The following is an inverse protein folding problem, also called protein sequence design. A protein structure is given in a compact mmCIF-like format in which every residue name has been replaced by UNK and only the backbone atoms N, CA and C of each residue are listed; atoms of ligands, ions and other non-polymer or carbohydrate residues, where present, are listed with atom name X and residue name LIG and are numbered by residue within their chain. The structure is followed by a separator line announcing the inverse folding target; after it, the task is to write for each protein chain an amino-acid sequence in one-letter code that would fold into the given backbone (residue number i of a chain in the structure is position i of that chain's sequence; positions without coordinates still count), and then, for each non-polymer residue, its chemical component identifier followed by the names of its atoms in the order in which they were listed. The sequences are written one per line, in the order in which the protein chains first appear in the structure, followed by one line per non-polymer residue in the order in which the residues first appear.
data_IF_641213998004
#
_entry.id   IF_641213998004
#
_cell.length_a   1.000
_cell.length_b   1.000
_cell.length_c   1.000
_cell.angle_alpha   90.00
_cell.angle_beta   90.00
_cell.angle_gamma   90.00
#
_symmetry.space_group_name_H-M   'P 1'
#
loop_
_entity.id
_entity.type
_entity.pdbx_description
1 polymer ?
#
# COMPACT_ATOMS: atom_id res chain seq x y z
N UNK A 1 16.15 -0.75 3.08
CA UNK A 1 16.34 -1.06 4.25
C UNK A 1 17.86 -1.15 4.55
N UNK A 2 18.10 -0.68 6.32
CA UNK A 2 19.23 -1.15 6.99
C UNK A 2 19.73 -2.20 6.93
N UNK A 3 20.87 -3.15 6.59
CA UNK A 3 21.06 -4.24 6.20
C UNK A 3 20.94 -5.27 7.42
N UNK A 4 20.66 -4.75 8.38
CA UNK A 4 20.70 -5.81 9.85
C UNK A 4 18.95 -5.49 10.24
N UNK A 5 17.83 -5.34 9.34
CA UNK A 5 16.95 -5.54 9.80
C UNK A 5 16.41 -6.61 9.81
N UNK A 6 15.64 -7.53 10.75
CA UNK A 6 15.11 -9.30 11.00
C UNK A 6 13.59 -8.67 10.16
N UNK A 7 13.32 -9.73 9.57
CA UNK A 7 11.72 -9.08 8.62
C UNK A 7 10.71 -9.41 9.30
N UNK A 8 11.02 -10.12 10.76
CA UNK A 8 10.40 -10.76 11.01
C UNK A 8 8.94 -9.81 12.21
N UNK A 9 9.27 -8.72 12.27
CA UNK A 9 8.25 -7.79 12.66
C UNK A 9 8.21 -6.55 12.04
N UNK A 10 8.50 -6.37 10.99
CA UNK A 10 8.43 -5.42 9.83
C UNK A 10 6.62 -5.41 9.23
N UNK A 11 6.34 -4.46 8.68
CA UNK A 11 4.96 -4.58 8.20
C UNK A 11 4.89 -4.79 7.29
N UNK A 12 4.24 -6.28 6.35
CA UNK A 12 3.90 -6.62 5.37
C UNK A 12 3.10 -5.52 4.03
N UNK A 13 2.46 -4.69 4.96
CA UNK A 13 1.78 -3.49 3.83
C UNK A 13 1.96 -1.99 4.27
N UNK A 14 2.72 -1.15 3.26
CA UNK A 14 3.17 -0.34 3.76
C UNK A 14 1.98 1.26 3.65
N UNK A 15 1.18 2.40 4.85
CA UNK A 15 0.18 2.40 4.45
C UNK A 15 -1.08 2.81 3.65
N UNK A 16 -2.08 3.44 3.70
CA UNK A 16 -2.75 3.79 2.93
C UNK A 16 -2.66 4.27 1.49
N UNK A 17 -2.92 4.57 0.43
CA UNK A 17 -2.72 5.27 -0.76
C UNK A 17 -4.23 5.37 -1.38
N UNK A 18 -4.52 6.42 -1.80
CA UNK A 18 -5.71 6.40 -2.87
C UNK A 18 -5.20 6.15 -3.82
N UNK A 19 -6.48 5.53 -4.82
CA UNK A 19 -6.00 5.35 -6.28
C UNK A 19 -6.62 6.25 -7.00
N UNK A 20 -5.37 6.60 -8.59
CA UNK A 20 -5.70 7.52 -8.93
C UNK A 20 -6.34 7.13 -10.22
N UNK A 21 -6.00 6.12 -10.49
CA UNK A 21 -6.07 5.21 -12.22
C UNK A 21 -6.56 3.98 -12.10
N UNK A 22 -7.38 3.22 -12.42
CA UNK A 22 -7.64 1.99 -12.72
C UNK A 22 -7.73 1.64 -14.02
N UNK A 23 -6.63 0.46 -14.23
CA UNK A 23 -6.33 -0.52 -15.93
C UNK A 23 -7.13 -1.99 -15.28
N UNK A 24 -8.54 -1.84 -15.42
CA UNK A 24 -8.97 -3.00 -15.65
C UNK A 24 -8.44 -4.71 -16.05
N UNK A 25 -7.99 -4.10 -17.42
CA UNK A 25 -7.50 -4.84 -18.48
C UNK A 25 -6.59 -5.40 -18.24
N UNK A 26 -5.64 -4.98 -17.75
CA UNK A 26 -4.18 -5.48 -17.21
C UNK A 26 -4.30 -5.95 -15.44
N UNK A 27 -5.14 -5.81 -14.75
CA UNK A 27 -5.33 -5.41 -13.36
C UNK A 27 -4.44 -4.69 -12.71
N UNK A 28 -3.82 -3.87 -13.21
CA UNK A 28 -3.24 -2.52 -12.75
C UNK A 28 -3.95 -1.63 -12.12
N UNK A 29 -3.26 -0.83 -10.98
CA UNK A 29 -3.64 0.07 -10.37
C UNK A 29 -2.57 1.33 -9.97
N UNK A 30 -3.11 2.39 -10.48
CA UNK A 30 -2.20 3.54 -10.36
C UNK A 30 -2.30 4.62 -8.76
N UNK A 31 -1.15 4.27 -7.64
CA UNK A 31 -1.44 4.55 -6.97
C UNK A 31 -0.84 6.39 -6.72
N UNK A 32 -1.33 7.18 -5.69
CA UNK A 32 -1.15 8.97 -4.90
C UNK A 32 -0.20 8.52 -4.12
N UNK A 33 0.91 8.11 -4.75
CA UNK A 33 2.50 7.85 -3.37
C UNK A 33 2.60 9.02 -3.42
N UNK A 34 3.28 9.46 -1.97
CA UNK A 34 3.79 10.49 -1.17
C UNK A 34 5.38 10.68 -2.56
N UNK A 35 5.66 11.88 -2.76
CA UNK A 35 6.84 12.45 -3.54
C UNK A 35 8.14 11.98 -2.63
N UNK A 36 8.53 11.43 -1.32
CA UNK A 36 9.24 10.95 -0.89
C UNK A 36 9.35 9.57 -1.85
N UNK A 37 8.71 8.44 -1.94
CA UNK A 37 8.44 7.34 -2.31
C UNK A 37 9.17 6.99 -3.85
N UNK A 38 8.66 8.37 -4.64
CA UNK A 38 8.30 8.45 -5.79
C UNK A 38 10.26 9.31 -6.50
N UNK A 39 11.05 9.98 -5.60
CA UNK A 39 12.38 10.00 -5.13
C UNK A 39 13.56 9.04 -5.35
N UNK A 40 12.79 7.78 -4.67
CA UNK A 40 13.11 6.45 -4.48
C UNK A 40 13.06 5.55 -5.66
N UNK A 41 12.44 6.57 -6.79
CA UNK A 41 12.12 5.43 -8.11
C UNK A 41 11.30 4.29 -7.80
N UNK A 42 10.63 4.76 -6.64
CA UNK A 42 9.09 3.77 -6.59
C UNK A 42 8.14 4.00 -7.98
N UNK A 43 7.49 3.03 -8.64
CA UNK A 43 6.53 2.64 -9.37
C UNK A 43 5.63 3.23 -8.96
N UNK A 44 4.78 4.34 -9.64
CA UNK A 44 3.08 4.53 -9.27
C UNK A 44 2.13 3.12 -9.67
N UNK A 45 2.54 2.43 -10.40
CA UNK A 45 1.59 1.42 -11.00
C UNK A 45 1.57 0.06 -9.93
N UNK A 46 1.23 -0.66 -9.63
CA UNK A 46 0.96 -2.10 -9.04
C UNK A 46 0.18 -2.83 -9.44
N UNK A 47 0.15 -3.84 -10.02
CA UNK A 47 -0.69 -5.15 -9.91
C UNK A 47 -1.65 -5.59 -9.31
N UNK A 48 -2.94 -5.46 -9.27
CA UNK A 48 -4.00 -6.03 -8.16
C UNK A 48 -3.47 -6.74 -6.67
N UNK A 49 -2.95 -8.06 -7.37
CA UNK A 49 -2.17 -8.90 -6.50
C UNK A 49 -0.97 -8.50 -5.33
N UNK A 50 -0.63 -7.25 -5.35
CA UNK A 50 -0.21 -6.60 -4.29
C UNK A 50 -0.36 -5.20 -3.46
N UNK A 51 -1.80 -5.57 -4.34
CA UNK A 51 -2.68 -3.94 -2.75
C UNK A 51 -3.83 -4.84 -2.22
N UNK A 52 -4.43 -4.38 -0.85
CA UNK A 52 -5.08 -5.09 -0.23
C UNK A 52 -6.25 -3.79 -0.04
N UNK A 53 -6.86 -4.02 -0.05
CA UNK A 53 -8.37 -2.68 0.13
C UNK A 53 -8.26 -2.94 1.78
N UNK A 54 -8.22 -1.30 1.75
CA UNK A 54 -8.79 -1.22 3.20
C UNK A 54 -10.03 -1.09 3.34
N UNK A 55 -10.42 -1.50 4.82
CA UNK A 55 -11.37 -2.27 5.50
C UNK A 55 -11.37 -1.25 6.82
N UNK A 56 -12.15 -0.02 7.29
CA UNK A 56 -12.36 0.50 8.35
C UNK A 56 -12.99 -0.23 9.46
N UNK A 57 -12.23 -0.09 10.46
CA UNK A 57 -12.02 -0.41 12.09
C UNK A 57 -13.67 -0.28 12.53
N UNK A 58 -15.02 -1.28 12.20
CA UNK A 58 -15.68 -0.84 13.02
C UNK A 58 -15.67 -0.66 14.29
N UNK A 59 -15.45 0.25 15.18
CA UNK A 59 -15.03 0.62 16.41
C UNK A 59 -16.27 0.48 16.93
N UNK A 60 -17.46 -0.04 16.81
CA UNK A 60 -18.60 -0.32 17.45
C UNK A 60 -18.75 -1.73 18.36
N UNK A 61 -17.50 -2.47 17.61
CA UNK A 61 -17.32 -3.82 17.67
C UNK A 61 -16.39 -4.25 19.12
N UNK A 62 -15.62 -3.47 19.41
CA UNK A 62 -14.96 -3.00 20.33
C UNK A 62 -14.88 -1.90 21.24
N UNK A 63 -15.60 -1.67 22.33
CA UNK A 63 -15.57 -0.78 23.14
C UNK A 63 -15.01 -0.66 24.40
N UNK A 64 -14.12 -0.08 24.77
CA UNK A 64 -12.93 0.20 25.67
C UNK A 64 -13.52 0.14 27.04
#
# INVERSE_FOLDING_TARGET
MPKDRARKLCPQFIGLYKVIESNSETSNYKLDLPQALVNQRIHLVFHVSLLRPFHESDDTSFPD
#
